data_IF_932307748699
#
_entry.id   IF_932307748699
#
_cell.length_a   1.000
_cell.length_b   1.000
_cell.length_c   1.000
_cell.angle_alpha   90.00
_cell.angle_beta   90.00
_cell.angle_gamma   90.00
#
_symmetry.space_group_name_H-M   'P 1'
#
loop_
_entity.id
_entity.type
_entity.pdbx_description
1 polymer ?
#
# COMPACT_ATOMS: atom_id res chain seq x y z
N UNK A 1 13.92 -10.11 -3.56
CA UNK A 1 13.52 -9.40 -3.38
C UNK A 1 14.24 -8.02 -3.69
N UNK A 2 13.93 -7.19 -5.15
CA UNK A 2 14.36 -6.08 -5.06
C UNK A 2 13.67 -5.35 -3.90
N UNK A 3 14.51 -3.95 -3.64
CA UNK A 3 14.62 -2.48 -2.27
C UNK A 3 14.33 -1.60 -3.02
N UNK A 4 14.55 -1.77 -4.55
CA UNK A 4 14.25 -0.43 -5.21
C UNK A 4 13.79 -0.47 -6.37
N UNK A 5 12.80 0.45 -6.74
CA UNK A 5 12.30 0.18 -7.94
C UNK A 5 12.73 1.64 -8.46
N UNK A 6 12.99 1.43 -10.03
CA UNK A 6 12.51 2.77 -11.15
C UNK A 6 11.17 2.68 -11.60
N UNK A 7 10.28 3.91 -11.25
CA UNK A 7 9.44 3.56 -11.76
C UNK A 7 9.49 5.04 -12.97
N UNK A 8 9.72 5.04 -14.03
CA UNK A 8 9.29 5.87 -15.20
C UNK A 8 7.91 6.78 -14.79
N UNK A 9 8.24 8.30 -15.32
CA UNK A 9 7.10 8.83 -15.24
C UNK A 9 6.49 8.69 -16.82
N UNK A 10 5.20 8.64 -17.30
CA UNK A 10 5.00 8.83 -18.63
C UNK A 10 4.52 10.36 -18.33
N UNK A 11 4.53 10.83 -19.46
CA UNK A 11 3.75 12.07 -19.92
C UNK A 11 2.37 12.68 -19.39
N UNK A 12 1.18 11.11 -19.03
CA UNK A 12 0.20 11.02 -18.57
C UNK A 12 -0.16 11.48 -17.26
N UNK A 13 1.07 11.00 -16.59
CA UNK A 13 1.22 10.71 -15.07
C UNK A 13 1.24 12.14 -13.96
N UNK A 14 0.11 12.88 -13.76
CA UNK A 14 -0.46 13.80 -13.76
C UNK A 14 0.27 14.24 -11.98
N UNK A 15 0.65 12.97 -11.25
CA UNK A 15 1.12 12.95 -10.03
C UNK A 15 2.19 12.06 -9.69
N UNK A 16 2.80 12.20 -8.89
CA UNK A 16 3.90 11.19 -8.13
C UNK A 16 3.08 9.87 -7.59
N UNK A 17 2.21 10.24 -7.04
CA UNK A 17 1.13 9.55 -6.22
C UNK A 17 0.83 8.16 -7.38
N UNK A 18 0.34 9.22 -8.16
CA UNK A 18 -0.83 8.28 -9.69
C UNK A 18 0.36 7.58 -9.85
N UNK A 19 1.27 8.08 -10.61
CA UNK A 19 2.71 6.91 -11.73
C UNK A 19 2.63 5.53 -10.47
N UNK A 20 3.23 6.13 -9.19
CA UNK A 20 3.00 5.28 -8.52
C UNK A 20 1.93 3.95 -8.19
N UNK A 21 1.34 4.43 -8.08
CA UNK A 21 -0.37 3.69 -7.93
C UNK A 21 -0.41 2.72 -9.43
N UNK A 22 -0.38 3.26 -10.36
CA UNK A 22 -0.39 3.00 -11.61
C UNK A 22 0.73 1.36 -11.46
N UNK A 23 1.84 1.66 -11.17
CA UNK A 23 2.76 0.70 -10.77
C UNK A 23 2.84 0.06 -9.70
N UNK A 24 1.27 -0.32 -9.09
CA UNK A 24 0.87 -0.71 -7.69
C UNK A 24 1.68 -0.81 -6.81
N UNK A 25 2.04 0.47 -6.53
CA UNK A 25 2.75 0.74 -4.92
C UNK A 25 1.82 2.19 -4.65
N UNK A 26 1.74 2.17 -3.40
CA UNK A 26 1.34 3.70 -2.76
C UNK A 26 2.50 3.71 -1.67
N UNK A 27 2.76 5.66 -2.28
CA UNK A 27 4.01 6.54 -1.83
C UNK A 27 3.17 6.72 -0.07
N UNK A 28 4.18 6.73 1.04
CA UNK A 28 3.59 6.99 2.19
C UNK A 28 3.60 8.68 2.25
N UNK A 29 3.70 9.68 1.08
CA UNK A 29 3.49 11.25 0.95
C UNK A 29 2.75 11.35 -0.54
N UNK A 30 2.38 12.11 -0.29
CA UNK A 30 1.52 12.44 -1.87
C UNK A 30 2.71 12.99 -2.65
N UNK A 31 3.48 14.00 -2.26
CA UNK A 31 4.74 14.95 -3.40
C UNK A 31 5.86 14.34 -3.31
N UNK A 32 6.23 13.38 -2.48
CA UNK A 32 8.34 12.90 -2.46
C UNK A 32 7.67 12.08 -1.56
N UNK A 33 7.67 10.47 -2.04
CA UNK A 33 7.58 9.45 -1.03
C UNK A 33 9.01 9.47 -1.17
N UNK A 34 9.61 8.56 0.13
CA UNK A 34 10.69 8.24 0.58
C UNK A 34 10.38 5.82 0.56
N UNK A 35 9.35 6.04 0.63
CA UNK A 35 8.87 4.78 0.71
C UNK A 35 7.71 4.13 0.32
N UNK A 36 7.31 3.41 -0.35
CA UNK A 36 5.80 2.99 -0.77
C UNK A 36 5.67 1.30 -0.63
N UNK A 37 4.71 0.96 -0.07
CA UNK A 37 3.91 -0.33 -0.21
C UNK A 37 3.40 -0.88 -1.37
N UNK A 38 3.13 -1.75 -1.45
CA UNK A 38 2.97 -2.69 -2.87
C UNK A 38 1.42 -2.86 -2.35
N UNK A 39 0.44 -2.88 -3.49
CA UNK A 39 -0.80 -2.78 -3.64
C UNK A 39 -1.02 -4.13 -2.98
N UNK A 40 -0.28 -4.88 -3.48
CA UNK A 40 -0.27 -6.25 -3.42
C UNK A 40 -0.39 -6.81 -1.70
N UNK A 41 0.86 -6.03 -1.26
CA UNK A 41 0.72 -6.32 0.33
C UNK A 41 0.12 -5.64 1.36
N UNK A 42 -0.70 -4.36 0.70
CA UNK A 42 -2.09 -4.24 1.24
C UNK A 42 -3.44 -4.91 1.35
N UNK A 43 -3.12 -5.43 0.16
CA UNK A 43 -4.44 -6.57 0.05
C UNK A 43 -4.13 -7.49 0.71
N UNK A 44 -3.10 -8.19 0.38
CA UNK A 44 -2.59 -9.36 1.49
C UNK A 44 -3.33 -8.95 2.93
N UNK A 45 -2.64 -7.53 3.31
CA UNK A 45 -3.56 -7.54 5.12
C UNK A 45 -4.88 -8.06 4.94
N UNK A 46 -5.59 -6.64 3.99
CA UNK A 46 -6.94 -6.77 3.92
C UNK A 46 -7.33 -8.45 4.35
N UNK A 47 -6.92 -9.04 3.44
CA UNK A 47 -7.39 -10.11 3.23
C UNK A 47 -7.38 -10.92 4.46
N UNK A 48 -6.17 -10.80 4.89
CA UNK A 48 -5.37 -12.10 6.72
C UNK A 48 -6.79 -10.81 7.74
N UNK A 49 -7.02 -10.18 7.41
CA UNK A 49 -7.56 -8.79 8.41
C UNK A 49 -9.39 -9.18 7.98
N UNK A 50 -9.80 -9.85 6.86
CA UNK A 50 -11.18 -10.65 6.64
C UNK A 50 -11.18 -12.08 7.80
N UNK A 51 -9.88 -12.72 7.27
CA UNK A 51 -10.38 -13.55 8.28
C UNK A 51 -9.77 -13.75 9.56
N UNK A 52 -8.82 -12.68 10.35
CA UNK A 52 -8.78 -12.97 11.85
C UNK A 52 -8.32 -10.99 11.87
N UNK A 53 -9.45 -10.87 12.05
CA UNK A 53 -9.72 -9.24 12.08
C UNK A 53 -8.76 -8.38 13.39
N UNK A 54 -8.68 -9.03 14.32
CA UNK A 54 -7.36 -9.21 15.44
C UNK A 54 -5.84 -9.30 14.61
N UNK A 55 -5.89 -9.29 13.38
CA UNK A 55 -4.42 -9.62 12.97
C UNK A 55 -3.49 -8.25 13.61
N UNK A 56 -2.04 -8.44 14.26
CA UNK A 56 -1.88 -6.97 14.35
C UNK A 56 -1.33 -6.31 13.30
N UNK A 57 -1.26 -4.99 12.68
CA UNK A 57 -0.50 -4.26 11.79
C UNK A 57 1.17 -4.63 12.01
N UNK A 58 1.59 -4.67 13.68
CA UNK A 58 2.96 -4.25 13.63
C UNK A 58 3.60 -6.11 13.49
N UNK A 59 2.64 -6.99 13.42
CA UNK A 59 3.20 -8.75 13.13
C UNK A 59 3.09 -8.22 11.57
N UNK A 60 2.51 -7.74 10.56
CA UNK A 60 2.48 -7.66 9.23
C UNK A 60 3.72 -6.82 8.83
N UNK A 61 4.15 -5.77 9.50
CA UNK A 61 4.89 -4.83 9.77
C UNK A 61 6.71 -5.77 9.80
N UNK A 62 6.41 -6.72 10.82
CA UNK A 62 7.57 -7.20 10.96
C UNK A 62 8.00 -8.51 10.11
N UNK A 63 6.75 -9.36 9.47
CA UNK A 63 6.90 -9.80 8.82
C UNK A 63 7.45 -9.44 6.98
N UNK A 64 6.69 -8.13 6.46
CA UNK A 64 7.44 -7.52 5.51
C UNK A 64 9.12 -7.34 5.73
N UNK A 65 9.26 -6.81 6.90
CA UNK A 65 10.60 -6.22 6.91
C UNK A 65 11.31 -7.58 7.17
N UNK A 66 10.92 -8.72 7.81
CA UNK A 66 11.80 -10.20 7.13
C UNK A 66 11.81 -10.63 6.00
N UNK A 67 10.77 -10.74 4.78
CA UNK A 67 10.36 -10.42 3.73
C UNK A 67 12.14 -10.02 3.11
N UNK A 68 12.11 -8.63 3.16
CA UNK A 68 12.91 -7.66 2.49
C UNK A 68 14.17 -7.84 2.96
N UNK A 69 14.75 -8.22 4.01
CA UNK A 69 15.83 -8.30 4.99
C UNK A 69 16.26 -7.14 5.35
N UNK A 70 15.24 -6.59 6.24
CA UNK A 70 15.21 -4.85 6.82
C UNK A 70 14.79 -4.65 7.87
N UNK A 71 15.64 -4.33 8.99
CA UNK A 71 15.71 -3.83 10.49
C UNK A 71 14.28 -3.29 10.69
N UNK A 72 13.14 -3.86 11.28
CA UNK A 72 11.90 -3.30 11.96
C UNK A 72 12.11 -1.91 12.88
N UNK A 73 11.81 -0.99 12.73
CA UNK A 73 11.41 0.24 13.34
C UNK A 73 10.29 0.33 13.46
N UNK A 74 10.24 1.08 14.89
CA UNK A 74 8.71 1.77 15.38
C UNK A 74 8.18 1.91 14.44
N UNK A 75 8.77 3.25 13.52
CA UNK A 75 7.98 4.13 12.43
C UNK A 75 7.52 3.47 11.48
N UNK A 76 7.92 1.83 10.92
CA UNK A 76 7.36 1.13 10.03
C UNK A 76 5.72 0.74 10.08
N UNK A 77 5.33 0.33 11.60
CA UNK A 77 4.18 0.42 12.41
C UNK A 77 3.18 1.26 11.61
N UNK A 78 3.98 2.29 11.77
CA UNK A 78 2.69 3.94 11.61
C UNK A 78 2.29 3.80 9.96
N UNK A 79 3.74 4.13 9.52
CA UNK A 79 3.66 3.90 7.98
C UNK A 79 2.89 2.80 7.72
N UNK A 80 2.62 1.53 7.73
CA UNK A 80 1.33 0.47 7.40
C UNK A 80 0.37 0.62 7.63
N UNK A 81 0.31 1.16 8.94
CA UNK A 81 -1.31 1.47 9.33
C UNK A 81 -2.00 2.51 8.69
N UNK A 82 -1.28 4.03 8.39
CA UNK A 82 -1.62 4.66 7.43
C UNK A 82 -1.78 4.70 6.21
N UNK A 83 -1.11 3.91 5.31
CA UNK A 83 -1.18 3.30 4.26
C UNK A 83 -2.17 2.11 4.10
N UNK A 84 -2.27 1.78 5.06
CA UNK A 84 -3.69 0.34 5.05
C UNK A 84 -5.18 1.18 4.97
N UNK A 85 -5.10 2.64 5.88
CA UNK A 85 -6.22 3.13 5.83
C UNK A 85 -6.34 4.00 4.35
N UNK A 86 -5.62 4.45 3.98
CA UNK A 86 -5.48 5.03 2.45
C UNK A 86 -6.51 4.06 1.78
N UNK A 87 -5.37 2.85 1.38
CA UNK A 87 -5.99 1.48 1.02
C UNK A 87 -7.54 0.74 0.95
N UNK A 88 -8.00 1.17 2.63
CA UNK A 88 -9.43 1.03 2.21
C UNK A 88 -10.36 2.13 1.84
N UNK A 89 -9.92 3.06 2.08
CA UNK A 89 -10.81 4.40 1.17
C UNK A 89 -10.86 4.43 -0.30
N UNK A 90 -9.26 4.21 -0.93
CA UNK A 90 -9.44 3.59 -2.63
C UNK A 90 -10.40 2.46 -2.60
N UNK A 91 -10.07 1.67 -2.34
CA UNK A 91 -10.76 0.45 -2.38
C UNK A 91 -12.36 0.61 -2.31
N UNK A 92 -13.03 1.49 -0.95
CA UNK A 92 -14.16 1.12 -1.56
C UNK A 92 -14.98 2.11 -2.20
N UNK A 93 -14.25 3.37 -2.51
CA UNK A 93 -14.30 4.44 -3.34
C UNK A 93 -14.61 3.47 -4.98
N UNK A 94 -13.63 2.29 -5.06
CA UNK A 94 -13.72 1.50 -5.90
C UNK A 94 -14.71 0.59 -6.34
N UNK A 95 -14.95 0.15 -5.62
CA UNK A 95 -16.32 -0.52 -5.45
C UNK A 95 -17.54 -0.18 -5.44
N UNK A 96 -17.70 0.96 -5.01
CA UNK A 96 -18.61 2.20 -5.16
C UNK A 96 -19.08 2.38 -6.42
N UNK A 97 -17.93 2.17 -7.40
CA UNK A 97 -17.68 3.06 -8.76
C UNK A 97 -18.32 1.40 -9.68
N UNK A 98 -17.82 0.58 -9.44
CA UNK A 98 -18.28 -0.66 -9.64
C UNK A 98 -19.82 -1.14 -9.79
N UNK A 99 -20.01 -1.09 -8.80
CA UNK A 99 -21.62 -1.18 -8.14
C UNK A 99 -22.38 -0.33 -9.00
N UNK A 100 -21.88 1.03 -8.92
CA UNK A 100 -23.10 1.92 -9.72
C UNK A 100 -22.56 1.40 -11.45
N UNK A 101 -21.88 0.88 -11.85
CA UNK A 101 -21.44 0.80 -13.63
C UNK A 101 -22.12 -0.95 -13.38
N UNK A 102 -21.96 -1.69 -12.84
CA UNK A 102 -22.44 -3.30 -12.77
C UNK A 102 -24.08 -3.19 -12.31
N UNK A 103 -24.74 -2.26 -11.45
CA UNK A 103 -26.19 -2.35 -11.35
C UNK A 103 -27.04 -3.54 -11.36
#
# INVERSE_FOLDING_TARGET
MARSAVISRDSDSQSVTVALVINGYLGTTPISPSLAISLRSLELLYTIRLFKASFSIESFGKLMCHLYKVPFKQRFRALVADMFEIYLIIRRNVDKQVLAALG
#
